data_IF_145693671814
#
_entry.id   IF_145693671814
#
_cell.length_a   1.000
_cell.length_b   1.000
_cell.length_c   1.000
_cell.angle_alpha   90.00
_cell.angle_beta   90.00
_cell.angle_gamma   90.00
#
_symmetry.space_group_name_H-M   'P 1'
#
loop_
_entity.id
_entity.type
_entity.pdbx_description
1 polymer ?
#
# COMPACT_ATOMS: atom_id res chain seq x y z
N UNK A 1 -1.84 -25.69 6.31
CA UNK A 1 -2.08 -26.09 5.09
C UNK A 1 -1.38 -25.49 4.15
N UNK A 2 -1.57 -25.43 2.54
CA UNK A 2 -0.56 -24.62 1.91
C UNK A 2 -1.35 -24.41 0.75
N UNK A 3 -1.86 -22.80 1.20
CA UNK A 3 -2.78 -22.48 0.18
C UNK A 3 -2.74 -22.62 -1.50
N UNK A 4 -3.42 -22.43 -2.25
CA UNK A 4 -3.02 -21.94 -3.76
C UNK A 4 -3.06 -20.82 -4.00
N UNK A 5 -1.81 -20.32 -4.48
CA UNK A 5 -1.43 -18.65 -4.95
C UNK A 5 -1.41 -18.76 -6.24
N UNK A 6 -2.19 -17.41 -7.18
CA UNK A 6 -2.65 -17.12 -8.13
C UNK A 6 -1.82 -15.93 -8.07
N UNK A 7 -1.31 -15.40 -9.52
CA UNK A 7 -0.55 -13.89 -9.87
C UNK A 7 -1.28 -13.61 -10.96
N UNK A 8 -2.23 -14.21 -11.65
CA UNK A 8 -3.05 -13.43 -12.91
C UNK A 8 -3.75 -12.34 -12.94
N UNK A 9 -3.57 -11.42 -13.91
CA UNK A 9 -4.31 -10.51 -14.19
C UNK A 9 -5.81 -11.03 -13.68
N UNK A 10 -6.87 -9.78 -13.09
CA UNK A 10 -8.14 -9.83 -12.65
C UNK A 10 -8.80 -10.69 -13.20
N UNK A 11 -10.37 -11.50 -12.34
CA UNK A 11 -11.25 -11.96 -12.38
C UNK A 11 -12.57 -11.56 -12.43
N UNK A 12 -13.63 -12.15 -13.27
CA UNK A 12 -14.70 -12.26 -12.89
C UNK A 12 -15.07 -12.90 -11.57
N UNK A 13 -16.31 -12.90 -11.12
CA UNK A 13 -16.41 -13.16 -9.58
C UNK A 13 -17.01 -15.05 -9.80
N UNK A 14 -16.98 -15.39 -10.93
CA UNK A 14 -17.37 -17.16 -11.10
C UNK A 14 -15.67 -17.71 -11.34
N UNK A 15 -14.35 -16.85 -11.46
CA UNK A 15 -13.44 -17.39 -11.88
C UNK A 15 -12.38 -17.37 -10.02
N UNK A 16 -13.00 -16.83 -9.45
CA UNK A 16 -12.74 -16.99 -7.62
C UNK A 16 -13.04 -18.58 -7.46
N UNK A 17 -11.81 -18.71 -6.65
CA UNK A 17 -11.75 -20.13 -5.92
C UNK A 17 -11.46 -19.53 -4.51
N UNK A 18 -12.08 -20.27 -3.53
CA UNK A 18 -11.94 -20.35 -1.89
C UNK A 18 -10.95 -20.98 -1.60
N UNK A 19 -10.75 -20.40 -0.47
CA UNK A 19 -9.35 -20.51 0.08
C UNK A 19 -7.57 -20.60 -0.92
N UNK A 20 -8.12 -19.61 -1.63
CA UNK A 20 -6.65 -19.17 -2.45
C UNK A 20 -6.27 -18.25 -2.29
N UNK A 21 -5.25 -17.46 -2.09
CA UNK A 21 -4.34 -16.83 -2.24
C UNK A 21 -4.03 -15.73 -3.59
N UNK A 22 -4.69 -14.53 -3.51
CA UNK A 22 -4.88 -13.83 -4.62
C UNK A 22 -2.73 -13.02 -4.06
N UNK A 23 -2.11 -13.11 -4.87
CA UNK A 23 -0.76 -12.78 -4.93
C UNK A 23 -0.68 -11.06 -5.25
N UNK A 24 -0.41 -10.23 -4.86
CA UNK A 24 -0.60 -9.39 -5.88
C UNK A 24 0.83 -8.68 -6.29
N UNK A 25 1.21 -8.01 -7.60
CA UNK A 25 2.32 -7.95 -7.98
C UNK A 25 1.98 -7.08 -9.37
N UNK A 26 2.97 -6.03 -9.27
CA UNK A 26 4.44 -5.56 -8.69
C UNK A 26 4.78 -5.51 -7.08
N UNK A 27 5.22 -5.95 -6.62
CA UNK A 27 5.37 -4.60 -5.13
C UNK A 27 5.79 -3.16 -5.57
N UNK A 28 5.56 -2.19 -4.47
CA UNK A 28 6.01 -0.79 -4.81
C UNK A 28 7.40 -0.28 -3.55
N UNK A 29 8.14 0.13 -3.84
CA UNK A 29 9.34 0.35 -2.66
C UNK A 29 8.35 1.98 -2.66
N UNK A 30 8.91 2.27 -1.16
CA UNK A 30 8.25 3.78 -0.89
C UNK A 30 9.22 4.25 -0.42
N UNK A 31 9.27 5.52 -0.82
CA UNK A 31 10.56 6.60 -0.91
C UNK A 31 9.79 7.96 0.18
N UNK A 32 10.80 8.80 0.49
CA UNK A 32 10.28 10.37 1.05
C UNK A 32 9.43 11.20 -0.08
N UNK A 33 10.00 10.72 -1.53
CA UNK A 33 8.97 11.89 -2.02
C UNK A 33 7.34 11.56 -2.31
N UNK A 34 6.96 10.23 -2.18
CA UNK A 34 5.82 9.23 -1.62
C UNK A 34 5.39 10.46 -0.49
N UNK A 35 5.95 10.22 0.50
CA UNK A 35 4.94 10.58 1.73
C UNK A 35 4.95 12.00 1.72
N UNK A 36 6.09 12.05 0.97
CA UNK A 36 6.11 14.09 1.21
C UNK A 36 4.75 14.80 0.03
N UNK A 37 4.44 13.78 -1.20
CA UNK A 37 3.05 14.31 -2.06
C UNK A 37 1.88 13.59 -1.12
N UNK A 38 1.84 12.86 -1.07
CA UNK A 38 0.56 12.15 -0.52
C UNK A 38 0.10 12.72 0.90
N UNK A 39 1.32 13.39 2.19
CA UNK A 39 0.68 13.78 3.22
C UNK A 39 0.03 15.35 2.39
N UNK A 40 1.28 16.03 1.97
CA UNK A 40 0.32 17.23 1.53
C UNK A 40 -0.89 17.42 0.78
N UNK A 41 -0.74 16.54 -0.61
CA UNK A 41 -1.89 16.35 -1.49
C UNK A 41 -3.23 16.06 -0.38
N UNK A 42 -3.13 15.60 0.81
CA UNK A 42 -4.49 14.94 1.39
C UNK A 42 -4.69 16.37 2.74
N UNK A 43 -3.89 16.98 2.59
CA UNK A 43 -3.72 17.89 3.89
C UNK A 43 -3.84 17.55 5.08
N UNK A 44 -2.81 16.72 5.09
CA UNK A 44 -2.34 16.15 6.60
C UNK A 44 -1.31 16.85 7.61
N UNK A 45 -1.36 17.25 7.82
CA UNK A 45 -0.61 18.17 9.26
C UNK A 45 0.36 17.59 10.24
N UNK A 46 0.28 16.69 10.78
CA UNK A 46 1.10 15.62 11.56
C UNK A 46 2.60 15.33 11.26
N UNK A 47 3.27 16.21 12.11
CA UNK A 47 4.69 16.16 12.16
C UNK A 47 5.53 14.77 11.65
N UNK A 48 5.01 14.00 12.36
CA UNK A 48 5.77 12.71 12.17
C UNK A 48 5.70 12.31 10.77
N UNK A 49 5.11 12.82 9.94
CA UNK A 49 5.15 12.50 8.78
C UNK A 49 6.29 13.23 7.31
N UNK A 50 6.08 14.28 8.40
CA UNK A 50 7.19 15.30 7.89
C UNK A 50 8.17 16.35 8.20
N UNK A 51 8.21 16.61 9.48
CA UNK A 51 9.33 17.20 10.29
C UNK A 51 9.97 16.01 10.58
N UNK A 52 11.39 16.36 10.56
CA UNK A 52 12.22 15.58 10.58
C UNK A 52 13.23 15.21 11.72
N UNK A 53 12.85 16.78 12.57
CA UNK A 53 13.72 17.54 13.63
C UNK A 53 12.90 17.28 14.83
N UNK A 54 11.29 16.75 14.66
CA UNK A 54 10.31 16.53 15.59
C UNK A 54 10.43 14.83 15.40
N UNK A 55 10.32 14.09 14.13
CA UNK A 55 10.53 12.59 14.27
C UNK A 55 11.75 12.52 14.88
N UNK A 56 13.16 12.46 15.14
CA UNK A 56 14.07 12.43 15.78
C UNK A 56 14.01 12.72 17.29
N UNK A 57 13.08 12.77 17.66
CA UNK A 57 12.86 12.64 19.02
C UNK A 57 11.97 11.49 19.63
N UNK A 58 11.39 11.48 18.52
CA UNK A 58 10.19 9.87 18.43
C UNK A 58 10.95 8.19 19.00
N UNK A 59 10.39 7.31 19.22
CA UNK A 59 10.93 5.83 19.02
C UNK A 59 11.71 5.77 18.30
N UNK A 60 10.88 6.12 16.51
CA UNK A 60 11.18 5.27 15.00
C UNK A 60 12.61 6.50 15.17
N UNK A 61 13.01 7.56 15.21
CA UNK A 61 14.23 8.37 14.73
C UNK A 61 14.18 9.26 13.45
N UNK A 62 13.26 8.62 12.85
CA UNK A 62 12.50 9.11 11.59
C UNK A 62 11.37 9.64 11.33
N UNK A 63 10.99 10.23 10.22
CA UNK A 63 9.96 10.55 9.65
C UNK A 63 8.98 9.02 9.42
N UNK A 64 7.53 8.80 9.55
CA UNK A 64 6.96 7.52 9.16
C UNK A 64 6.35 7.93 8.05
N UNK A 65 5.80 6.97 7.04
CA UNK A 65 5.16 7.01 6.13
C UNK A 65 3.85 7.21 6.72
N UNK A 66 2.99 7.94 6.02
CA UNK A 66 1.56 8.66 6.25
C UNK A 66 1.03 6.97 5.75
N UNK A 67 -0.04 6.43 7.18
CA UNK A 67 -0.84 5.48 7.23
C UNK A 67 -1.93 4.80 5.57
N UNK A 68 -2.31 5.96 5.55
CA UNK A 68 -3.46 6.02 4.64
C UNK A 68 -2.64 6.29 2.91
N UNK A 69 -1.29 6.42 2.86
CA UNK A 69 -0.39 6.39 1.78
C UNK A 69 -0.30 4.70 1.49
N UNK A 70 -0.08 3.96 2.55
CA UNK A 70 0.24 2.49 2.73
C UNK A 70 -1.26 1.81 2.18
N UNK A 71 -2.14 2.38 3.50
CA UNK A 71 -3.90 1.68 3.23
C UNK A 71 -3.67 2.24 1.19
N UNK A 72 -3.58 3.03 0.73
CA UNK A 72 -4.53 3.10 -0.22
C UNK A 72 -3.37 2.66 -1.89
N UNK A 73 -1.97 2.14 -1.40
CA UNK A 73 -1.27 1.58 -2.14
C UNK A 73 -1.33 0.21 -1.97
N UNK A 74 -1.71 -0.42 -0.98
CA UNK A 74 -2.69 -1.43 -0.71
C UNK A 74 -3.33 -2.10 -1.65
N UNK A 75 -4.68 -1.07 -1.60
CA UNK A 75 -5.65 -1.44 -2.15
C UNK A 75 -5.53 -1.47 -3.45
N UNK A 76 -4.75 0.03 -3.86
CA UNK A 76 -4.15 0.05 -5.23
C UNK A 76 -3.56 -1.44 -6.28
N UNK A 77 -2.69 -1.89 -5.66
CA UNK A 77 -2.16 -2.80 -5.69
C UNK A 77 -3.08 -4.02 -6.01
N UNK A 78 -4.16 -4.62 -5.41
CA UNK A 78 -4.98 -5.56 -5.50
C UNK A 78 -5.50 -5.45 -6.90
N UNK A 79 -5.86 -4.00 -7.89
CA UNK A 79 -6.77 -3.95 -8.26
C UNK A 79 -5.90 -5.17 -10.08
N UNK A 80 -4.98 -5.16 -10.17
CA UNK A 80 -3.86 -6.10 -11.27
C UNK A 80 -4.65 -7.65 -11.16
N UNK A 81 -4.78 -8.37 -10.12
CA UNK A 81 -5.12 -8.92 -10.14
C UNK A 81 -6.48 -10.07 -9.72
N UNK A 82 -6.94 -8.55 -9.35
CA UNK A 82 -8.69 -8.62 -8.96
C UNK A 82 -9.49 -8.63 -9.38
N UNK A 83 -9.44 -7.44 -10.30
CA UNK A 83 -10.83 -6.57 -10.88
C UNK A 83 -10.24 -6.01 -12.40
N UNK A 84 -8.55 -6.07 -12.79
CA UNK A 84 -8.40 -5.44 -14.11
C UNK A 84 -8.84 -6.10 -15.33
N UNK A 85 -9.42 -5.46 -16.01
CA UNK A 85 -10.11 -6.07 -16.77
C UNK A 85 -11.44 -6.84 -17.33
N UNK A 86 -12.05 -7.07 -15.40
CA UNK A 86 -13.22 -8.12 -15.23
C UNK A 86 -14.49 -6.96 -15.96
#
# INVERSE_FOLDING_TARGET
>A
MNAKRITQRGLFFEEFELETVYEHSPGRTVTEADNVLFTTLTMNPQALHLDAAWAATTEFGERLVNSMFTLSTMVGLSVAQLTQGT
#
